data_IF_501228025457
#
_entry.id   IF_501228025457
#
_cell.length_a   1.000
_cell.length_b   1.000
_cell.length_c   1.000
_cell.angle_alpha   90.00
_cell.angle_beta   90.00
_cell.angle_gamma   90.00
#
_symmetry.space_group_name_H-M   'P 1'
#
loop_
_entity.id
_entity.type
_entity.pdbx_description
1 polymer ?
#
# COMPACT_ATOMS: atom_id res chain seq x y z
N UNK A 1 31.13 5.74 -32.53
CA UNK A 1 30.19 5.38 -33.04
C UNK A 1 28.77 6.09 -32.58
N UNK A 2 28.63 7.30 -33.24
CA UNK A 2 27.73 8.25 -32.51
C UNK A 2 26.09 7.92 -32.46
N UNK A 3 24.87 8.32 -32.11
CA UNK A 3 24.04 8.21 -31.62
C UNK A 3 23.48 9.43 -31.95
N UNK A 4 22.81 9.91 -33.20
CA UNK A 4 22.33 10.94 -33.22
C UNK A 4 20.74 10.90 -32.94
N UNK A 5 20.18 11.92 -32.03
CA UNK A 5 19.36 12.53 -31.67
C UNK A 5 18.65 13.26 -32.30
N UNK A 6 17.29 12.80 -32.58
CA UNK A 6 16.72 13.26 -33.51
C UNK A 6 15.29 13.99 -32.40
N UNK A 7 15.35 15.05 -32.43
CA UNK A 7 14.07 15.80 -32.26
C UNK A 7 12.97 15.83 -32.72
N UNK A 8 12.33 15.65 -32.82
CA UNK A 8 10.60 15.78 -33.33
C UNK A 8 9.67 16.93 -32.58
N UNK A 9 9.69 17.77 -32.81
CA UNK A 9 8.27 18.68 -32.41
C UNK A 9 7.32 17.92 -32.59
N UNK A 10 6.26 18.15 -31.90
CA UNK A 10 4.79 18.64 -32.20
C UNK A 10 3.85 19.23 -31.66
N UNK A 11 3.64 20.52 -32.04
CA UNK A 11 2.49 21.27 -32.96
C UNK A 11 1.23 21.04 -31.90
N UNK A 12 0.99 22.32 -31.34
CA UNK A 12 -0.01 22.90 -30.57
C UNK A 12 -1.49 22.97 -31.54
N UNK A 13 -2.22 22.45 -30.67
CA UNK A 13 -3.89 22.15 -31.35
C UNK A 13 -4.66 22.72 -30.04
N UNK A 14 -4.81 24.01 -30.07
CA UNK A 14 -6.30 24.74 -29.28
C UNK A 14 -7.21 24.29 -30.13
N UNK A 15 -7.79 23.60 -29.48
CA UNK A 15 -9.16 23.01 -29.74
C UNK A 15 -10.38 23.88 -29.05
N UNK A 16 -10.65 25.06 -29.39
CA UNK A 16 -12.26 25.26 -28.56
C UNK A 16 -12.98 24.58 -28.36
N UNK A 17 -13.46 25.14 -27.20
CA UNK A 17 -14.46 24.20 -25.94
C UNK A 17 -15.75 24.80 -26.27
N UNK A 18 -16.56 24.45 -26.69
CA UNK A 18 -17.96 25.20 -26.93
C UNK A 18 -18.69 24.97 -24.84
N UNK A 19 -19.18 26.11 -24.70
CA UNK A 19 -20.05 26.21 -23.51
C UNK A 19 -20.88 25.65 -23.59
N UNK A 20 -21.21 24.08 -22.20
CA UNK A 20 -22.62 23.94 -22.03
C UNK A 20 -23.64 25.28 -21.18
N UNK A 21 -24.26 25.44 -22.10
CA UNK A 21 -25.79 26.49 -21.54
C UNK A 21 -26.32 24.74 -21.30
N UNK A 22 -27.34 24.82 -20.12
CA UNK A 22 -28.06 23.77 -19.47
C UNK A 22 -27.94 23.26 -18.13
N UNK A 23 -28.22 24.15 -16.90
CA UNK A 23 -27.98 23.64 -15.66
C UNK A 23 -29.94 23.73 -15.35
N UNK A 24 -29.92 21.99 -15.91
CA UNK A 24 -30.78 21.48 -15.30
C UNK A 24 -30.82 21.44 -13.49
N UNK A 25 -31.58 21.68 -12.84
CA UNK A 25 -31.91 21.15 -11.61
C UNK A 25 -32.98 20.49 -11.60
N UNK A 26 -32.41 19.13 -11.66
CA UNK A 26 -33.18 17.89 -11.23
C UNK A 26 -32.40 17.22 -10.05
N UNK A 27 -33.86 17.22 -8.93
CA UNK A 27 -33.96 16.08 -7.98
C UNK A 27 -33.20 15.17 -8.04
N UNK A 28 -32.09 14.33 -7.05
CA UNK A 28 -31.79 14.57 -5.86
C UNK A 28 -32.31 13.69 -5.02
N UNK A 29 -32.38 12.14 -5.83
CA UNK A 29 -33.00 11.30 -4.60
C UNK A 29 -32.70 10.06 -5.20
N UNK A 30 -31.19 10.06 -5.58
CA UNK A 30 -30.02 8.93 -5.49
C UNK A 30 -28.73 8.67 -4.76
N UNK A 31 -29.24 8.82 -3.04
CA UNK A 31 -28.65 9.12 -2.02
C UNK A 31 -27.41 7.59 -1.68
N UNK A 32 -28.11 6.60 -1.80
CA UNK A 32 -28.61 4.92 -1.29
C UNK A 32 -27.24 4.10 -2.41
N UNK A 33 -27.44 4.50 -3.80
CA UNK A 33 -26.60 3.35 -4.78
C UNK A 33 -25.34 3.80 -5.04
N UNK A 34 -25.00 5.11 -4.92
CA UNK A 34 -23.68 5.73 -4.85
C UNK A 34 -22.62 5.55 -3.73
N UNK A 35 -22.89 5.53 -2.40
CA UNK A 35 -22.40 4.83 -1.66
C UNK A 35 -21.95 3.24 -1.55
N UNK A 36 -22.89 2.34 -1.94
CA UNK A 36 -22.31 1.01 -2.41
C UNK A 36 -21.61 0.96 -3.40
N UNK A 37 -21.82 1.73 -4.74
CA UNK A 37 -21.31 1.56 -5.65
C UNK A 37 -19.63 1.75 -5.40
N UNK A 38 -19.84 3.02 -4.28
CA UNK A 38 -18.38 3.37 -3.51
C UNK A 38 -17.66 2.10 -3.23
N UNK A 39 -18.26 1.26 -2.30
CA UNK A 39 -17.68 0.48 -1.53
C UNK A 39 -17.17 -0.87 -2.50
N UNK A 40 -18.07 -1.10 -3.33
CA UNK A 40 -17.40 -2.05 -4.50
C UNK A 40 -16.42 -1.86 -5.56
N UNK A 41 -16.22 -0.73 -5.40
CA UNK A 41 -14.89 -0.14 -6.62
C UNK A 41 -13.88 -0.21 -5.42
N UNK A 42 -14.07 0.18 -4.16
CA UNK A 42 -13.00 0.22 -3.26
C UNK A 42 -12.51 -1.03 -3.30
N UNK A 43 -13.08 -2.17 -3.19
CA UNK A 43 -12.89 -3.57 -2.78
C UNK A 43 -12.08 -4.17 -4.10
N UNK A 44 -13.18 -4.00 -5.17
CA UNK A 44 -12.30 -3.80 -6.32
C UNK A 44 -10.44 -3.20 -6.82
N UNK A 45 -10.66 -2.17 -6.34
CA UNK A 45 -9.21 -1.52 -6.23
C UNK A 45 -8.05 -2.30 -5.53
N UNK A 46 -8.93 -2.83 -4.57
CA UNK A 46 -8.20 -3.66 -3.51
C UNK A 46 -7.61 -4.78 -3.62
N UNK A 47 -8.75 -5.60 -4.93
CA UNK A 47 -8.12 -6.77 -5.19
C UNK A 47 -6.95 -6.52 -6.40
N UNK A 48 -7.18 -5.97 -7.14
CA UNK A 48 -5.75 -5.31 -8.03
C UNK A 48 -4.50 -4.94 -7.92
N UNK A 49 -4.28 -4.44 -6.62
CA UNK A 49 -3.15 -4.24 -5.72
C UNK A 49 -2.71 -5.40 -5.53
N UNK A 50 -4.11 -6.58 -4.52
CA UNK A 50 -3.31 -8.02 -4.64
C UNK A 50 -2.80 -8.20 -5.22
N UNK A 51 -2.85 -8.08 -6.56
CA UNK A 51 -2.53 -8.69 -7.91
C UNK A 51 -1.14 -8.55 -8.20
N UNK A 52 -1.31 -6.83 -8.41
CA UNK A 52 0.39 -6.22 -8.15
C UNK A 52 1.60 -6.62 -7.71
N UNK A 53 0.61 -6.78 -6.20
CA UNK A 53 1.68 -6.94 -5.26
C UNK A 53 2.29 -8.27 -5.02
N UNK A 54 1.66 -9.40 -5.73
CA UNK A 54 2.15 -10.78 -6.02
C UNK A 54 2.78 -10.68 -7.28
N UNK A 55 2.43 -9.99 -8.28
CA UNK A 55 3.27 -10.09 -9.52
C UNK A 55 4.91 -9.23 -8.67
N UNK A 56 4.71 -8.60 -8.12
CA UNK A 56 6.16 -7.74 -7.51
C UNK A 56 6.62 -8.96 -7.06
N UNK A 57 6.26 -9.77 -5.95
CA UNK A 57 6.62 -10.58 -5.06
C UNK A 57 7.42 -11.78 -6.30
N UNK A 58 6.25 -12.37 -6.97
CA UNK A 58 7.44 -13.18 -8.35
C UNK A 58 8.50 -12.52 -8.84
N UNK A 59 8.74 -11.55 -9.01
CA UNK A 59 9.55 -10.49 -9.72
C UNK A 59 10.47 -11.21 -8.89
N UNK A 60 10.38 -10.77 -7.59
CA UNK A 60 11.62 -10.37 -6.53
C UNK A 60 12.32 -11.17 -6.14
N UNK A 61 11.40 -13.05 -5.91
CA UNK A 61 11.38 -13.91 -6.27
C UNK A 61 12.69 -14.57 -7.39
N UNK A 62 12.38 -14.40 -8.51
CA UNK A 62 13.12 -14.18 -9.92
C UNK A 62 14.31 -13.75 -9.53
N UNK A 63 14.66 -12.72 -9.06
CA UNK A 63 15.49 -11.82 -9.11
C UNK A 63 16.58 -12.23 -8.10
N UNK A 64 16.20 -12.63 -6.98
CA UNK A 64 17.17 -13.64 -5.78
C UNK A 64 17.47 -14.54 -6.29
N UNK A 65 16.81 -15.64 -7.11
CA UNK A 65 17.21 -16.68 -7.58
C UNK A 65 18.27 -16.50 -8.80
N UNK A 66 18.48 -15.49 -9.06
CA UNK A 66 19.03 -15.39 -10.19
C UNK A 66 21.08 -14.57 -10.17
N UNK A 67 20.25 -13.91 -8.58
CA UNK A 67 21.60 -13.15 -7.84
C UNK A 67 22.03 -14.64 -7.26
N UNK A 68 21.36 -15.58 -6.65
CA UNK A 68 21.98 -16.45 -5.56
C UNK A 68 22.54 -17.15 -6.82
N UNK A 69 22.13 -17.73 -8.27
CA UNK A 69 22.89 -18.08 -9.05
C UNK A 69 24.00 -17.90 -9.97
N UNK A 70 24.38 -16.11 -9.76
CA UNK A 70 25.31 -15.81 -10.47
C UNK A 70 26.12 -15.36 -9.31
N UNK A 71 26.14 -15.37 -8.22
CA UNK A 71 26.84 -14.77 -7.23
C UNK A 71 26.84 -15.93 -5.79
N UNK A 72 27.63 -16.73 -5.50
CA UNK A 72 27.77 -17.90 -4.60
C UNK A 72 28.77 -17.28 -3.62
N UNK A 73 29.10 -15.99 -3.34
CA UNK A 73 29.74 -15.20 -2.28
C UNK A 73 28.93 -14.40 -1.19
N UNK A 74 29.61 -14.01 -0.21
CA UNK A 74 29.44 -13.63 1.13
C UNK A 74 28.27 -12.37 0.33
N UNK A 75 28.76 -11.69 -0.14
CA UNK A 75 28.36 -10.22 -1.04
C UNK A 75 26.75 -10.82 -1.72
N UNK A 76 26.82 -11.81 -2.44
CA UNK A 76 25.36 -12.74 -3.06
C UNK A 76 24.13 -12.95 -1.91
N UNK A 77 25.34 -13.54 -1.01
CA UNK A 77 23.89 -14.19 0.25
C UNK A 77 23.40 -13.08 1.13
N UNK A 78 24.53 -11.66 1.35
CA UNK A 78 23.74 -10.88 1.85
C UNK A 78 22.66 -10.14 1.24
N UNK A 79 22.76 -9.84 0.14
CA UNK A 79 22.24 -9.42 -1.17
C UNK A 79 20.58 -10.02 -1.60
N UNK A 80 20.70 -11.47 -1.46
CA UNK A 80 19.57 -12.74 -1.70
C UNK A 80 19.05 -12.56 -0.43
N UNK A 81 19.37 -12.09 1.24
CA UNK A 81 18.41 -12.11 2.11
C UNK A 81 17.95 -10.83 2.13
N UNK A 82 18.49 -9.47 1.63
CA UNK A 82 17.87 -8.32 1.71
C UNK A 82 16.71 -8.86 0.71
N UNK A 83 16.89 -9.52 -0.09
CA UNK A 83 15.51 -9.93 -1.36
C UNK A 83 14.51 -10.07 -0.45
N UNK A 84 14.96 -11.58 0.24
CA UNK A 84 14.10 -12.25 0.71
C UNK A 84 13.15 -11.36 1.60
N UNK A 85 13.58 -10.82 2.54
CA UNK A 85 13.16 -9.42 3.63
C UNK A 85 12.00 -8.76 2.69
N UNK A 86 12.48 -8.04 2.12
CA UNK A 86 11.75 -7.47 0.84
C UNK A 86 10.43 -7.95 0.15
N UNK A 87 10.47 -8.90 0.02
CA UNK A 87 9.73 -10.29 -0.79
C UNK A 87 8.59 -10.84 0.71
N UNK A 88 9.13 -10.91 1.53
CA UNK A 88 8.29 -11.32 2.84
C UNK A 88 6.98 -10.12 3.04
N UNK A 89 7.57 -8.78 2.52
CA UNK A 89 7.38 -7.66 3.22
C UNK A 89 5.96 -7.44 2.13
N UNK A 90 6.06 -7.53 0.88
CA UNK A 90 5.27 -7.59 -0.17
C UNK A 90 4.01 -8.40 -0.07
N UNK A 91 4.46 -9.79 0.46
CA UNK A 91 3.82 -10.85 0.48
C UNK A 91 2.41 -10.84 1.98
N UNK A 92 3.17 -9.83 2.72
CA UNK A 92 2.31 -9.46 4.24
C UNK A 92 1.64 -8.60 3.55
N UNK A 93 1.95 -6.74 2.59
CA UNK A 93 0.36 -6.27 1.82
C UNK A 93 -0.10 -7.04 1.34
N UNK A 94 0.34 -7.67 0.45
CA UNK A 94 -0.87 -8.69 -0.22
C UNK A 94 -2.12 -8.91 1.00
N UNK A 95 -1.54 -9.61 1.50
CA UNK A 95 -2.32 -10.34 2.73
C UNK A 95 -2.98 -9.70 3.45
N UNK A 96 -2.67 -8.25 3.82
CA UNK A 96 -3.09 -7.26 4.59
C UNK A 96 -4.18 -6.20 3.63
N UNK A 97 -4.22 -6.32 2.47
CA UNK A 97 -4.88 -5.73 1.31
C UNK A 97 -5.78 -6.95 1.03
N UNK A 98 -5.94 -7.98 0.65
CA UNK A 98 -6.69 -8.89 0.54
C UNK A 98 -7.89 -9.11 2.05
N UNK A 99 -6.91 -9.00 2.98
CA UNK A 99 -7.96 -9.22 4.33
C UNK A 99 -9.02 -7.61 4.27
N UNK A 100 -8.30 -6.72 4.09
CA UNK A 100 -9.45 -5.68 3.98
C UNK A 100 -10.09 -5.89 2.45
N UNK A 101 -10.09 -6.31 1.18
CA UNK A 101 -11.04 -6.04 0.64
C UNK A 101 -12.28 -7.03 1.51
N UNK A 102 -12.18 -8.31 1.34
CA UNK A 102 -12.50 -9.41 2.14
C UNK A 102 -13.64 -8.24 3.03
N UNK A 103 -13.06 -7.99 3.96
CA UNK A 103 -14.00 -7.03 4.95
C UNK A 103 -14.97 -6.16 4.12
N UNK A 104 -14.78 -5.53 3.17
CA UNK A 104 -15.59 -4.52 2.73
C UNK A 104 -16.71 -5.18 1.86
N UNK A 105 -16.48 -6.44 0.74
CA UNK A 105 -17.48 -7.36 0.66
C UNK A 105 -18.47 -7.70 1.53
N UNK A 106 -18.11 -8.15 2.71
CA UNK A 106 -18.93 -8.59 3.41
C UNK A 106 -19.60 -7.26 4.53
N UNK A 107 -19.26 -6.14 4.44
CA UNK A 107 -20.04 -4.99 4.80
C UNK A 107 -21.13 -4.63 3.53
N UNK A 108 -20.29 -4.60 2.34
CA UNK A 108 -21.50 -4.17 1.21
C UNK A 108 -22.81 -5.25 1.01
N UNK A 109 -22.28 -6.68 1.29
CA UNK A 109 -23.62 -7.91 1.46
C UNK A 109 -24.48 -8.08 2.74
N UNK A 110 -23.81 -7.09 3.85
CA UNK A 110 -24.67 -6.90 4.83
C UNK A 110 -25.62 -5.67 4.98
N UNK A 111 -25.29 -4.66 4.14
CA UNK A 111 -26.72 -3.26 4.07
C UNK A 111 -27.55 -4.03 3.44
N UNK A 112 -26.89 -5.02 1.77
CA UNK A 112 -28.40 -5.32 1.06
C UNK A 112 -29.15 -6.46 1.91
N UNK A 113 -29.13 -6.16 3.18
CA UNK A 113 -29.89 -7.77 3.95
C UNK A 113 -30.64 -7.09 4.86
N UNK A 114 -30.70 -5.59 5.24
CA UNK A 114 -31.30 -5.02 6.62
C UNK A 114 -32.70 -4.04 6.35
N UNK A 115 -33.21 -4.63 5.63
CA UNK A 115 -34.59 -4.65 5.27
C UNK A 115 -35.46 -4.56 6.09
N UNK A 116 -35.10 -5.79 6.68
CA UNK A 116 -36.47 -6.41 7.58
C UNK A 116 -35.76 -7.24 9.01
N UNK A 117 -36.44 -6.30 10.01
CA UNK A 117 -36.25 -7.19 11.21
C UNK A 117 -36.00 -6.16 12.60
N UNK A 118 -36.67 -4.77 12.23
CA UNK A 118 -36.69 -4.51 13.64
C UNK A 118 -37.44 -5.33 14.59
N UNK A 119 -37.04 -6.39 15.26
CA UNK A 119 -38.15 -7.20 16.13
C UNK A 119 -36.64 -8.06 16.99
N UNK A 120 -36.50 -7.41 18.64
CA UNK A 120 -36.21 -8.21 19.41
C UNK A 120 -35.02 -9.14 19.47
N UNK A 121 -33.95 -8.81 19.74
CA UNK A 121 -32.37 -9.58 19.88
C UNK A 121 -32.09 -8.89 21.68
N UNK A 122 -32.15 -9.57 22.65
CA UNK A 122 -32.02 -9.00 23.74
C UNK A 122 -30.50 -9.03 24.18
N UNK A 123 -30.50 -8.04 24.59
CA UNK A 123 -28.89 -8.28 25.73
C UNK A 123 -28.54 -8.89 26.40
N UNK A 124 -27.19 -9.70 26.07
CA UNK A 124 -26.76 -10.61 26.65
C UNK A 124 -25.57 -9.12 27.54
N UNK A 125 -26.41 -9.40 28.85
CA UNK A 125 -25.52 -8.72 30.05
C UNK A 125 -23.91 -9.23 30.42
N UNK A 126 -23.44 -8.54 30.84
CA UNK A 126 -21.90 -8.91 31.23
C UNK A 126 -21.68 -10.30 32.01
N UNK A 127 -20.88 -11.07 31.89
CA UNK A 127 -19.93 -11.91 32.37
C UNK A 127 -19.10 -12.77 31.75
N UNK A 128 -17.95 -12.33 31.26
CA UNK A 128 -17.05 -13.07 31.01
C UNK A 128 -15.34 -12.45 31.61
N UNK A 129 -15.03 -12.00 32.45
CA UNK A 129 -13.79 -11.34 32.46
C UNK A 129 -13.06 -12.20 31.78
N UNK A 130 -11.85 -11.86 31.22
CA UNK A 130 -10.89 -12.67 30.74
C UNK A 130 -9.73 -10.80 30.90
N UNK A 131 -9.44 -10.78 32.39
CA UNK A 131 -8.34 -10.34 32.30
C UNK A 131 -6.86 -10.09 31.16
N UNK A 132 -6.55 -9.34 30.15
CA UNK A 132 -5.26 -9.10 29.29
C UNK A 132 -4.35 -8.73 30.36
N UNK A 133 -3.46 -9.58 30.47
CA UNK A 133 -2.04 -9.58 31.44
C UNK A 133 -1.53 -8.68 30.33
N UNK A 134 -1.18 -7.11 30.85
CA UNK A 134 0.54 -6.55 30.12
C UNK A 134 -0.45 -5.56 28.98
N UNK A 135 -0.94 -4.31 29.43
CA UNK A 135 -0.39 -3.19 28.98
C UNK A 135 0.47 -3.22 29.28
N UNK A 136 1.78 -2.93 28.43
CA UNK A 136 3.28 -2.53 28.28
C UNK A 136 3.68 -1.68 27.70
N UNK A 137 3.23 -0.19 28.33
CA UNK A 137 3.28 0.77 27.78
C UNK A 137 3.98 1.15 26.47
N UNK A 138 4.28 1.30 25.50
CA UNK A 138 4.60 1.96 24.48
C UNK A 138 6.04 3.03 25.08
N UNK A 139 7.09 2.51 25.64
CA UNK A 139 7.78 3.67 25.96
C UNK A 139 8.67 3.98 24.72
N UNK A 140 8.21 5.15 24.39
CA UNK A 140 8.75 5.97 23.79
C UNK A 140 10.40 6.32 24.23
N UNK A 141 11.10 5.98 24.16
CA UNK A 141 12.67 6.39 23.93
C UNK A 141 12.64 7.67 23.25
N UNK A 142 12.68 8.54 24.10
CA UNK A 142 13.40 10.10 23.21
C UNK A 142 14.77 9.77 22.68
N UNK A 143 15.22 9.45 21.79
CA UNK A 143 16.35 9.03 21.26
C UNK A 143 16.75 10.35 20.81
N UNK A 144 17.48 11.22 21.68
CA UNK A 144 17.98 12.56 22.21
C UNK A 144 19.52 11.65 21.84
N UNK A 145 19.74 12.24 20.62
CA UNK A 145 21.74 11.69 20.77
C UNK A 145 22.29 10.06 20.47
N UNK A 146 22.44 10.26 18.64
CA UNK A 146 23.65 9.73 18.03
C UNK A 146 24.45 10.58 17.77
N UNK A 147 25.41 11.31 18.78
CA UNK A 147 26.40 12.47 18.07
C UNK A 147 27.39 11.40 17.23
N UNK A 148 27.23 11.87 15.96
CA UNK A 148 28.59 11.53 14.77
C UNK A 148 29.59 11.35 15.57
N UNK A 149 30.55 10.57 15.19
CA UNK A 149 32.17 10.42 15.92
C UNK A 149 32.06 12.02 14.90
N UNK A 150 33.40 12.52 15.67
CA UNK A 150 34.23 13.97 15.27
C UNK A 150 34.99 13.04 14.25
N UNK A 151 35.40 12.90 12.85
CA UNK A 151 36.10 12.74 12.06
C UNK A 151 37.48 13.59 12.56
N UNK A 152 38.81 13.25 13.08
CA UNK A 152 40.14 13.80 12.69
C UNK A 152 40.25 14.40 11.94
N UNK A 153 39.99 16.28 12.03
CA UNK A 153 40.77 16.51 10.75
C UNK A 153 42.19 16.14 10.11
N UNK A 154 41.83 15.71 9.05
CA UNK A 154 43.03 15.39 8.03
C UNK A 154 43.92 16.19 7.72
N UNK A 155 45.15 16.22 8.79
CA UNK A 155 46.16 16.97 8.46
C UNK A 155 46.74 16.39 7.21
N UNK A 156 46.77 17.84 6.37
CA UNK A 156 47.58 17.54 5.24
C UNK A 156 49.03 17.61 5.28
N UNK A 157 49.08 16.24 6.32
CA UNK A 157 50.84 16.41 5.65
C UNK A 157 51.39 15.88 4.41
N UNK A 158 51.69 17.12 3.90
CA UNK A 158 52.51 17.28 3.06
C UNK A 158 53.89 16.55 3.39
N UNK A 159 54.33 16.06 2.08
CA UNK A 159 55.75 15.13 1.74
C UNK A 159 56.25 15.32 0.56
N UNK A 160 57.35 15.60 0.12
CA UNK A 160 58.49 16.89 -0.03
C UNK A 160 58.56 16.88 -1.50
#
# INVERSE_FOLDING_TARGET
>A
MGRKREARGVVGGERHRPAPAGRGCGEQGDGGDGAMSDIEDQAAALRRLVARLDDTAAVLGGVRDAVAAAWDDVAGHEWSERLRLTHRAAERLAGDAASEAAALEHRAAGETGTGGGHDGAAEPGHDAGLRLPGHGGTRTTDRRGMVAPLLPPTDGGGRP
#
